data_IF_570608716333
#
_entry.id   IF_570608716333
#
_cell.length_a   1.000
_cell.length_b   1.000
_cell.length_c   1.000
_cell.angle_alpha   90.00
_cell.angle_beta   90.00
_cell.angle_gamma   90.00
#
_symmetry.space_group_name_H-M   'P 1'
#
loop_
_entity.id
_entity.type
_entity.pdbx_description
1 polymer ?
#
# COMPACT_ATOMS: atom_id res chain seq x y z
N UNK A 1 -19.83 -18.42 -17.78
CA UNK A 1 -18.75 -19.74 -17.29
C UNK A 1 -18.69 -19.65 -16.26
N UNK A 2 -18.78 -20.95 -15.61
CA UNK A 2 -18.74 -21.17 -13.83
C UNK A 2 -16.92 -22.08 -14.11
N UNK A 3 -16.02 -20.93 -13.59
CA UNK A 3 -15.08 -21.74 -13.34
C UNK A 3 -14.90 -22.24 -12.11
N UNK A 4 -14.14 -23.59 -12.59
CA UNK A 4 -14.33 -24.80 -11.48
C UNK A 4 -13.06 -25.16 -11.13
N UNK A 5 -11.78 -24.90 -11.46
CA UNK A 5 -10.52 -24.87 -10.57
C UNK A 5 -10.02 -23.51 -10.41
N UNK A 6 -9.34 -23.17 -9.40
CA UNK A 6 -8.32 -22.42 -8.74
C UNK A 6 -7.46 -21.56 -10.19
N UNK A 7 -6.52 -22.31 -11.14
CA UNK A 7 -5.74 -21.94 -12.02
C UNK A 7 -6.87 -21.11 -13.19
N UNK A 8 -7.61 -21.50 -13.91
CA UNK A 8 -8.84 -20.77 -14.47
C UNK A 8 -9.47 -19.72 -13.75
N UNK A 9 -9.63 -19.69 -12.67
CA UNK A 9 -9.91 -18.06 -12.20
C UNK A 9 -8.66 -17.30 -12.18
N UNK A 10 -7.33 -17.49 -11.75
CA UNK A 10 -6.47 -17.00 -11.99
C UNK A 10 -6.20 -16.62 -13.49
N UNK A 11 -6.10 -17.34 -14.55
CA UNK A 11 -6.21 -16.99 -15.99
C UNK A 11 -7.12 -15.68 -16.29
N UNK A 12 -8.22 -15.54 -15.93
CA UNK A 12 -9.11 -14.88 -16.70
C UNK A 12 -9.17 -13.58 -15.85
N UNK A 13 -8.39 -13.30 -14.76
CA UNK A 13 -7.91 -12.14 -14.32
C UNK A 13 -7.27 -11.31 -15.44
N UNK A 14 -6.07 -12.42 -15.99
CA UNK A 14 -5.48 -11.89 -16.81
C UNK A 14 -5.60 -11.26 -18.12
N UNK A 15 -7.16 -11.99 -19.06
CA UNK A 15 -7.91 -11.70 -19.79
C UNK A 15 -8.82 -10.73 -19.50
N UNK A 16 -9.00 -10.06 -18.24
CA UNK A 16 -9.97 -9.27 -17.72
C UNK A 16 -11.70 -9.71 -18.13
N UNK A 17 -11.36 -10.79 -17.37
CA UNK A 17 -13.09 -11.36 -17.58
C UNK A 17 -13.68 -11.31 -16.02
N UNK A 18 -12.61 -11.00 -15.40
CA UNK A 18 -12.63 -11.85 -13.83
C UNK A 18 -12.14 -10.11 -12.89
N UNK A 19 -12.61 -9.24 -12.15
CA UNK A 19 -12.40 -8.07 -11.23
C UNK A 19 -11.57 -9.11 -10.19
N UNK A 20 -10.28 -8.82 -9.68
CA UNK A 20 -9.43 -8.97 -8.59
C UNK A 20 -10.46 -9.49 -7.41
N UNK A 21 -11.25 -8.36 -7.64
CA UNK A 21 -12.29 -8.90 -6.22
C UNK A 21 -13.37 -9.98 -6.12
N UNK A 22 -13.92 -10.46 -7.31
CA UNK A 22 -14.62 -11.14 -7.29
C UNK A 22 -13.56 -12.40 -7.65
N UNK A 23 -12.34 -12.85 -8.27
CA UNK A 23 -11.40 -14.01 -8.27
C UNK A 23 -11.33 -13.79 -6.85
N UNK A 24 -11.01 -13.15 -5.94
CA UNK A 24 -10.64 -13.37 -4.96
C UNK A 24 -11.94 -13.96 -3.60
N UNK A 25 -13.47 -13.73 -4.05
CA UNK A 25 -13.93 -14.31 -3.20
C UNK A 25 -14.30 -15.92 -4.11
N UNK A 26 -14.08 -16.01 -5.23
CA UNK A 26 -14.40 -16.98 -6.06
C UNK A 26 -13.39 -18.26 -5.50
N UNK A 27 -12.08 -17.82 -5.24
CA UNK A 27 -11.06 -18.75 -4.72
C UNK A 27 -11.09 -18.69 -3.37
N UNK A 28 -11.55 -17.77 -2.36
CA UNK A 28 -12.10 -18.09 -0.87
C UNK A 28 -12.93 -19.77 -1.02
N UNK A 29 -14.68 -19.49 -1.64
CA UNK A 29 -15.01 -20.22 -1.74
C UNK A 29 -14.63 -21.97 -2.12
N UNK A 30 -14.20 -22.20 -3.43
CA UNK A 30 -13.46 -23.29 -3.66
C UNK A 30 -12.59 -23.54 -2.42
N UNK A 31 -11.77 -23.03 -1.67
CA UNK A 31 -10.65 -23.28 -0.38
C UNK A 31 -11.68 -23.64 0.54
N UNK A 32 -12.75 -23.18 1.01
CA UNK A 32 -13.87 -23.41 2.36
C UNK A 32 -14.20 -25.05 2.09
N UNK A 33 -14.51 -25.58 0.67
CA UNK A 33 -14.92 -26.73 0.57
C UNK A 33 -13.82 -27.97 0.48
N UNK A 34 -12.47 -27.55 0.12
CA UNK A 34 -11.24 -28.70 -0.23
C UNK A 34 -10.82 -28.65 1.34
N UNK A 35 -10.80 -27.99 2.75
CA UNK A 35 -10.42 -29.08 3.71
C UNK A 35 -9.33 -29.33 3.92
N UNK A 36 -7.90 -28.72 3.73
CA UNK A 36 -7.15 -29.38 3.84
C UNK A 36 -5.46 -28.69 4.72
N UNK A 37 -5.17 -29.46 5.61
CA UNK A 37 -4.38 -29.31 7.36
C UNK A 37 -3.17 -28.73 7.08
N UNK A 38 -2.62 -28.31 5.74
CA UNK A 38 -1.35 -27.33 5.71
C UNK A 38 -1.50 -25.25 6.28
N UNK A 39 -2.19 -25.78 7.25
CA UNK A 39 -2.97 -24.55 7.62
C UNK A 39 -2.47 -23.24 9.00
N UNK A 40 -1.69 -24.18 9.19
CA UNK A 40 -1.05 -23.13 11.20
C UNK A 40 -0.67 -22.46 10.61
N UNK A 41 0.54 -21.57 9.59
CA UNK A 41 1.18 -20.83 9.72
C UNK A 41 0.50 -19.69 8.99
N UNK A 42 -0.42 -19.92 8.19
CA UNK A 42 -1.12 -19.32 7.07
C UNK A 42 -2.59 -18.19 7.87
N UNK A 43 -2.67 -19.28 8.21
CA UNK A 43 -3.96 -18.94 9.29
C UNK A 43 -3.82 -18.05 10.45
N UNK A 44 -2.53 -17.86 10.94
CA UNK A 44 -2.26 -16.85 11.85
C UNK A 44 -1.96 -15.73 11.37
N UNK A 45 -1.28 -15.79 9.92
CA UNK A 45 -1.06 -14.57 9.22
C UNK A 45 -2.45 -13.75 8.99
N UNK A 46 -3.67 -14.26 8.15
CA UNK A 46 -4.75 -14.34 8.35
C UNK A 46 -5.86 -13.51 9.64
N UNK A 47 -5.33 -13.85 10.51
CA UNK A 47 -6.14 -13.62 11.81
C UNK A 47 -5.73 -12.54 12.16
N UNK A 48 -4.14 -12.29 11.76
CA UNK A 48 -3.53 -10.84 12.25
C UNK A 48 -3.85 -9.73 11.41
N UNK A 49 -4.34 -10.13 10.34
CA UNK A 49 -4.58 -9.17 9.17
C UNK A 49 -6.14 -8.73 9.28
N UNK A 50 -7.53 -9.58 10.03
CA UNK A 50 -8.17 -9.71 10.19
C UNK A 50 -8.60 -8.96 11.33
N UNK A 51 -7.91 -9.02 12.26
CA UNK A 51 -7.60 -7.59 13.55
C UNK A 51 -7.56 -6.96 13.31
N UNK A 52 -6.39 -6.60 12.43
CA UNK A 52 -5.84 -5.07 11.96
C UNK A 52 -7.24 -4.27 10.91
N UNK A 53 -7.61 -5.22 10.61
CA UNK A 53 -8.88 -4.57 9.79
C UNK A 53 -10.28 -4.05 10.42
N UNK A 54 -10.20 -4.86 11.18
CA UNK A 54 -11.15 -4.71 12.64
C UNK A 54 -10.67 -3.40 12.98
N UNK A 55 -9.50 -3.36 13.37
CA UNK A 55 -9.35 -1.99 14.05
C UNK A 55 -9.40 -0.79 13.15
N UNK A 56 -9.70 -1.17 11.86
CA UNK A 56 -9.87 0.25 10.38
C UNK A 56 -11.49 0.36 10.35
N UNK A 57 -12.36 -0.82 10.66
CA UNK A 57 -13.76 -1.22 10.54
C UNK A 57 -14.10 -0.22 11.74
N UNK A 58 -13.49 -0.15 13.24
CA UNK A 58 -14.00 0.25 14.03
C UNK A 58 -13.75 2.36 14.37
N UNK A 59 -13.02 2.74 13.05
CA UNK A 59 -13.24 3.68 12.89
C UNK A 59 -14.28 4.49 12.49
N UNK A 60 -15.08 5.57 12.85
CA UNK A 60 -16.01 6.12 12.40
C UNK A 60 -16.23 6.87 10.98
N UNK A 61 -16.95 6.22 9.98
CA UNK A 61 -17.38 6.97 8.51
C UNK A 61 -16.27 5.86 7.66
N UNK A 62 -15.28 6.73 6.97
CA UNK A 62 -14.39 6.05 6.24
C UNK A 62 -15.12 4.85 5.41
N UNK A 63 -16.13 4.97 4.70
CA UNK A 63 -16.36 3.86 3.78
C UNK A 63 -15.53 3.77 2.91
N UNK A 64 -15.54 4.71 2.05
CA UNK A 64 -14.26 4.54 0.81
C UNK A 64 -12.91 4.16 1.26
N UNK A 65 -12.26 4.43 1.77
CA UNK A 65 -11.14 4.11 2.10
C UNK A 65 -11.45 2.45 3.12
N UNK A 66 -12.15 2.21 3.60
CA UNK A 66 -12.16 1.05 4.24
C UNK A 66 -12.38 0.00 2.66
N UNK A 67 -13.27 0.14 2.13
CA UNK A 67 -13.50 -0.35 0.60
C UNK A 67 -12.25 -0.32 -0.05
N UNK A 68 -11.49 0.67 -0.66
CA UNK A 68 -10.06 0.75 -0.96
C UNK A 68 -9.04 -0.29 -0.34
N UNK A 69 -9.02 -0.13 0.83
CA UNK A 69 -7.96 -1.15 1.26
C UNK A 69 -8.43 -2.53 1.50
N UNK A 70 -9.64 -2.79 1.04
CA UNK A 70 -10.07 -4.25 0.80
C UNK A 70 -9.69 -4.61 -0.61
N UNK A 71 -9.91 -3.68 -0.97
CA UNK A 71 -9.43 -3.56 -2.70
C UNK A 71 -7.72 -4.20 -3.05
N UNK A 72 -7.11 -3.40 -2.06
CA UNK A 72 -5.79 -3.47 -2.08
C UNK A 72 -5.57 -5.27 -1.50
N UNK A 73 -6.05 -5.49 -0.26
CA UNK A 73 -5.95 -6.51 0.09
C UNK A 73 -5.89 -7.79 -0.80
N UNK A 74 -7.72 -7.70 -1.43
CA UNK A 74 -7.45 -8.42 -2.39
C UNK A 74 -6.82 -8.46 -3.85
N UNK A 75 -6.19 -7.34 -3.95
CA UNK A 75 -5.19 -7.38 -5.50
C UNK A 75 -3.94 -7.97 -4.73
N UNK A 76 -3.49 -7.85 -3.60
CA UNK A 76 -2.08 -8.69 -3.37
C UNK A 76 -2.21 -9.83 -3.31
N UNK A 77 -3.09 -10.27 -2.79
CA UNK A 77 -3.62 -11.51 -2.62
C UNK A 77 -3.39 -12.65 -3.83
N UNK A 78 -4.36 -11.94 -4.79
CA UNK A 78 -4.08 -12.72 -6.41
C UNK A 78 -3.21 -12.24 -6.62
N UNK A 79 -2.38 -11.29 -7.11
CA UNK A 79 -0.97 -11.37 -7.20
C UNK A 79 -0.12 -12.59 -6.51
N UNK A 80 0.16 -12.86 -5.74
CA UNK A 80 0.89 -13.67 -4.99
C UNK A 80 0.40 -14.92 -5.40
N UNK A 81 -0.87 -15.02 -5.30
CA UNK A 81 -1.23 -16.66 -5.64
C UNK A 81 -0.51 -16.53 -7.44
N UNK A 82 -0.81 -15.60 -8.11
CA UNK A 82 -0.17 -15.63 -9.61
C UNK A 82 1.22 -15.71 -10.35
N UNK A 83 1.81 -15.31 -9.13
CA UNK A 83 3.24 -15.62 -8.85
C UNK A 83 3.80 -16.89 -8.20
N UNK A 84 2.56 -17.82 -7.61
CA UNK A 84 3.26 -18.68 -7.06
C UNK A 84 3.08 -20.12 -8.52
N UNK A 85 2.04 -19.60 -9.25
CA UNK A 85 1.59 -20.20 -10.32
C UNK A 85 2.50 -19.86 -11.37
N UNK A 86 3.43 -19.18 -11.47
CA UNK A 86 4.71 -19.02 -12.30
C UNK A 86 3.47 -18.10 -13.62
N UNK A 87 2.88 -17.37 -13.10
CA UNK A 87 1.89 -16.49 -14.32
C UNK A 87 2.31 -14.95 -14.53
N UNK A 88 1.87 -14.34 -14.85
CA UNK A 88 2.45 -12.71 -15.37
C UNK A 88 1.88 -11.90 -14.01
N UNK A 89 2.40 -11.03 -13.13
CA UNK A 89 2.03 -10.37 -12.16
C UNK A 89 2.08 -8.64 -12.82
N UNK A 90 1.32 -8.40 -12.06
CA UNK A 90 1.52 -6.78 -12.32
C UNK A 90 2.41 -6.05 -10.84
N UNK A 91 2.86 -4.60 -11.57
CA UNK A 91 3.59 -4.12 -10.56
C UNK A 91 2.61 -3.56 -9.45
N UNK A 92 2.81 -3.48 -8.34
CA UNK A 92 2.00 -2.58 -7.20
C UNK A 92 2.69 -1.44 -7.53
N UNK A 93 1.48 -0.20 -7.22
CA UNK A 93 2.11 1.18 -7.62
C UNK A 93 0.42 1.50 -5.88
N UNK A 94 1.60 1.81 -4.65
CA UNK A 94 0.88 2.06 -3.62
C UNK A 94 0.59 3.51 -3.02
N UNK A 95 1.35 4.29 -3.65
CA UNK A 95 1.47 6.08 -3.21
C UNK A 95 0.07 6.34 -3.26
N UNK A 96 -0.24 7.17 -2.19
CA UNK A 96 -1.72 7.38 -1.81
C UNK A 96 -1.80 8.88 -1.88
N UNK A 97 -3.21 9.39 -1.78
CA UNK A 97 -3.29 10.37 -1.59
C UNK A 97 -4.68 10.96 -0.57
N UNK A 98 -4.24 11.40 0.80
CA UNK A 98 -5.37 11.26 1.71
C UNK A 98 -5.90 13.26 1.83
N UNK A 99 -6.97 13.35 1.16
CA UNK A 99 -7.76 14.14 1.21
C UNK A 99 -8.83 14.48 2.23
N UNK A 100 -9.43 15.62 2.86
CA UNK A 100 -10.23 15.55 4.36
C UNK A 100 -9.23 16.84 4.77
N UNK A 101 -10.51 16.89 5.71
CA UNK A 101 -10.19 18.44 7.00
C UNK A 101 -8.91 17.84 7.49
N UNK A 102 -8.13 18.78 8.85
CA UNK A 102 -7.61 18.67 9.76
C UNK A 102 -8.23 17.98 10.39
N UNK A 103 -7.56 16.92 11.63
CA UNK A 103 -8.72 15.74 12.42
C UNK A 103 -9.23 14.58 11.93
N UNK A 104 -9.57 14.55 10.89
CA UNK A 104 -10.16 13.48 10.26
C UNK A 104 -9.39 12.27 10.42
N UNK A 105 -8.82 11.88 10.90
CA UNK A 105 -7.79 10.52 11.08
C UNK A 105 -7.10 10.16 10.24
N UNK A 106 -6.54 11.06 9.26
CA UNK A 106 -5.55 10.48 8.22
C UNK A 106 -4.21 10.04 8.29
N UNK A 107 -3.75 10.53 9.57
CA UNK A 107 -2.28 9.88 10.41
C UNK A 107 -2.19 8.41 10.52
N UNK A 108 -3.55 8.56 11.23
CA UNK A 108 -4.31 6.91 11.76
C UNK A 108 -4.74 6.26 10.73
N UNK A 109 -5.33 6.33 9.60
CA UNK A 109 -5.72 5.37 8.56
C UNK A 109 -3.94 5.17 8.40
N UNK A 110 -3.44 6.07 7.56
CA UNK A 110 -1.40 6.06 7.31
C UNK A 110 -1.45 4.27 7.77
N UNK A 111 -1.21 5.13 9.88
CA UNK A 111 -0.55 3.62 10.62
C UNK A 111 -0.85 2.17 10.82
N UNK A 112 -2.69 2.15 10.13
CA UNK A 112 -3.09 1.05 10.36
C UNK A 112 -2.93 0.31 8.77
N UNK A 113 -2.47 0.96 7.76
CA UNK A 113 -2.20 0.51 6.44
C UNK A 113 -0.92 -0.28 6.13
N UNK A 114 0.00 0.86 7.19
CA UNK A 114 1.25 0.37 7.59
C UNK A 114 1.36 -0.93 8.27
N UNK A 115 0.96 -1.10 8.93
CA UNK A 115 0.42 -2.68 9.87
C UNK A 115 -0.01 -3.84 8.49
N UNK A 116 -1.05 -3.52 7.89
CA UNK A 116 -1.36 -3.85 6.97
C UNK A 116 -0.83 -4.71 5.70
N UNK A 117 -0.08 -3.87 5.14
CA UNK A 117 1.23 -3.82 4.25
C UNK A 117 2.37 -4.69 5.03
N UNK A 118 2.53 -4.38 6.23
CA UNK A 118 3.45 -5.39 6.42
C UNK A 118 3.32 -6.47 6.90
N UNK A 119 2.25 -7.37 7.26
CA UNK A 119 1.19 -8.57 7.38
C UNK A 119 1.12 -9.01 6.01
N UNK A 120 0.73 -8.44 5.00
CA UNK A 120 0.65 -9.15 3.32
C UNK A 120 2.05 -9.09 2.58
N UNK A 121 3.24 -8.22 3.59
CA UNK A 121 4.58 -9.09 3.00
C UNK A 121 5.21 -8.42 1.91
N UNK A 122 4.09 -7.13 1.70
CA UNK A 122 4.45 -5.54 1.04
C UNK A 122 5.60 -4.65 1.50
N UNK A 123 5.58 -4.33 2.65
CA UNK A 123 6.46 -4.28 3.35
C UNK A 123 7.17 -4.65 4.22
N UNK A 124 8.52 -4.63 4.59
CA UNK A 124 9.13 -5.09 5.44
C UNK A 124 9.20 -5.07 7.29
N UNK A 125 8.94 -3.41 7.72
CA UNK A 125 8.69 -3.14 8.79
C UNK A 125 7.18 -2.29 9.47
N UNK A 126 6.79 -2.09 8.48
CA UNK A 126 5.13 -1.48 8.26
C UNK A 126 5.50 -0.08 9.66
N UNK A 127 6.74 0.38 9.39
CA UNK A 127 6.62 1.66 10.62
C UNK A 127 5.88 2.91 9.99
N UNK A 128 5.23 4.15 10.19
CA UNK A 128 4.85 5.29 9.43
C UNK A 128 5.85 6.71 10.20
N UNK A 129 6.70 7.28 9.15
CA UNK A 129 7.82 8.12 9.71
C UNK A 129 7.19 9.42 8.70
N UNK A 130 5.94 10.18 9.61
CA UNK A 130 5.79 11.36 9.60
C UNK A 130 6.66 12.54 9.02
N UNK A 131 6.20 13.41 8.23
CA UNK A 131 7.02 14.24 7.86
C UNK A 131 6.38 15.52 7.48
N UNK A 132 6.65 17.01 7.51
CA UNK A 132 6.41 18.37 7.10
C UNK A 132 7.43 18.82 6.58
N UNK A 133 6.93 19.93 5.87
CA UNK A 133 7.57 20.95 4.98
C UNK A 133 9.38 20.71 5.52
N UNK A 134 9.63 21.30 6.97
CA UNK A 134 10.30 21.82 7.63
C UNK A 134 11.64 20.43 7.65
N UNK A 135 11.20 19.36 7.87
CA UNK A 135 11.42 17.93 7.95
C UNK A 135 12.46 17.60 6.37
N UNK A 136 11.65 18.37 5.63
CA UNK A 136 12.50 18.07 3.71
C UNK A 136 13.03 18.60 3.30
N UNK A 137 12.69 20.34 3.40
CA UNK A 137 13.41 21.53 2.96
C UNK A 137 14.18 21.76 4.26
N UNK A 138 15.58 22.48 3.72
CA UNK A 138 16.98 23.18 4.52
C UNK A 138 16.67 24.27 4.04
N UNK A 139 17.24 25.00 4.52
CA UNK A 139 17.71 26.78 4.88
C UNK A 139 18.31 26.92 4.05
N UNK A 140 19.77 26.28 3.02
CA UNK A 140 20.63 26.31 2.50
C UNK A 140 20.29 25.89 1.32
N UNK A 141 21.11 26.19 0.27
CA UNK A 141 21.31 25.39 -1.35
C UNK A 141 21.69 24.32 -0.67
N UNK A 142 21.22 22.84 -1.20
CA UNK A 142 21.78 21.31 -1.47
C UNK A 142 21.42 21.07 -0.38
N UNK A 143 21.05 21.74 0.98
CA UNK A 143 20.96 20.74 2.15
C UNK A 143 19.43 20.31 2.17
N UNK A 144 18.69 20.51 1.11
CA UNK A 144 17.32 19.85 0.92
C UNK A 144 17.01 19.03 0.36
N UNK A 145 18.02 18.33 -0.65
CA UNK A 145 18.59 17.43 -1.00
C UNK A 145 18.99 15.97 0.24
N UNK A 146 19.59 16.16 1.01
CA UNK A 146 20.14 15.51 2.04
C UNK A 146 19.00 15.17 2.99
N UNK A 147 18.60 16.25 3.63
CA UNK A 147 17.48 15.92 4.42
C UNK A 147 16.54 15.00 3.99
N UNK A 148 15.46 15.54 2.39
CA UNK A 148 14.92 14.67 2.05
C UNK A 148 15.41 12.80 1.86
N UNK A 149 16.60 12.93 1.58
CA UNK A 149 17.09 11.51 1.56
C UNK A 149 17.28 10.85 2.47
N UNK A 150 17.58 12.09 3.92
CA UNK A 150 17.89 11.49 4.65
C UNK A 150 16.26 10.55 5.98
N UNK A 151 15.06 11.85 5.22
CA UNK A 151 13.79 10.78 6.11
C UNK A 151 13.41 10.17 4.94
N UNK A 152 13.83 9.61 3.64
CA UNK A 152 13.15 8.37 2.32
C UNK A 152 14.14 7.45 2.99
N UNK A 153 15.46 7.80 3.72
CA UNK A 153 16.31 6.41 4.35
C UNK A 153 15.56 5.90 5.71
N UNK A 154 14.68 6.48 6.38
CA UNK A 154 14.33 6.16 8.06
C UNK A 154 12.84 5.77 7.27
N UNK A 155 12.18 6.22 6.73
CA UNK A 155 11.04 5.20 6.08
C UNK A 155 11.02 4.20 5.01
N UNK A 156 12.07 3.92 4.66
CA UNK A 156 12.91 2.49 3.58
C UNK A 156 11.91 1.14 4.49
N UNK A 157 11.48 0.44 3.76
CA UNK A 157 10.33 -0.64 4.40
C UNK A 157 9.16 -0.45 5.72
N UNK A 158 8.94 0.95 5.19
CA UNK A 158 7.41 1.41 6.27
C UNK A 158 6.89 2.14 4.71
N UNK A 159 5.90 3.78 5.53
CA UNK A 159 5.33 4.45 5.01
C UNK A 159 6.09 5.66 5.18
N UNK A 160 6.48 6.52 4.50
CA UNK A 160 6.52 8.15 4.43
C UNK A 160 5.21 8.98 4.22
N UNK A 161 4.74 9.52 5.31
CA UNK A 161 3.22 10.30 5.01
C UNK A 161 3.85 12.05 5.03
N UNK A 162 3.28 12.78 4.28
CA UNK A 162 4.14 14.34 4.11
C UNK A 162 2.38 14.73 4.27
N UNK A 163 2.59 15.28 5.38
CA UNK A 163 1.25 16.31 5.90
C UNK A 163 1.92 17.39 4.91
N UNK A 164 -0.05 18.20 5.06
CA UNK A 164 0.73 18.62 4.40
C UNK A 164 1.12 19.47 2.70
N UNK A 165 1.14 18.34 1.94
CA UNK A 165 2.47 17.88 0.84
C UNK A 165 1.97 19.29 -0.24
N UNK A 166 1.00 19.88 -0.20
CA UNK A 166 0.42 21.09 -1.22
C UNK A 166 1.51 22.26 -0.74
N UNK A 167 2.10 22.59 0.13
CA UNK A 167 3.07 23.43 0.90
C UNK A 167 4.35 22.90 -0.15
N UNK A 168 5.23 22.08 -0.15
CA UNK A 168 6.27 22.13 -0.85
C UNK A 168 6.19 22.31 -2.53
N UNK A 169 5.14 22.19 -3.09
CA UNK A 169 4.60 22.97 -4.27
C UNK A 169 4.40 24.14 -4.39
N UNK A 170 4.48 25.03 -3.53
CA UNK A 170 4.06 26.63 -3.36
C UNK A 170 5.27 27.20 -2.67
N UNK A 171 5.48 28.04 -3.59
CA UNK A 171 6.75 28.53 -4.05
C UNK A 171 7.24 29.26 -5.49
N UNK A 172 8.46 30.22 -5.06
CA UNK A 172 8.68 30.53 -6.12
C UNK A 172 10.14 30.17 -6.78
N UNK A 173 10.38 30.77 -8.09
CA UNK A 173 11.51 29.58 -8.36
C UNK A 173 12.61 29.35 -7.62
N UNK A 174 12.84 30.83 -6.57
CA UNK A 174 14.00 30.44 -5.54
C UNK A 174 13.68 29.64 -4.34
N UNK A 175 12.65 28.87 -4.01
CA UNK A 175 11.99 27.83 -3.48
C UNK A 175 12.20 26.38 -3.31
N UNK A 176 13.08 25.81 -2.64
CA UNK A 176 13.58 24.28 -2.42
C UNK A 176 12.84 23.29 -2.49
N UNK A 177 11.50 23.59 -1.80
CA UNK A 177 10.60 22.41 -1.85
C UNK A 177 10.41 22.07 -3.37
N UNK A 178 10.47 22.32 -4.74
CA UNK A 178 10.23 21.71 -5.87
C UNK A 178 11.99 20.94 -5.93
N UNK A 179 12.62 21.05 -5.23
CA UNK A 179 14.13 19.84 -5.21
C UNK A 179 13.75 19.22 -3.90
N UNK A 180 13.07 19.31 -3.11
CA UNK A 180 12.21 18.09 -2.07
C UNK A 180 11.68 16.90 -3.05
N UNK A 181 10.48 17.55 -3.69
CA UNK A 181 9.80 16.55 -4.83
C UNK A 181 10.88 15.96 -5.83
N UNK A 182 11.60 16.58 -6.68
CA UNK A 182 12.63 16.06 -7.48
C UNK A 182 13.58 15.13 -6.93
N UNK A 183 13.91 15.35 -6.07
CA UNK A 183 14.82 14.26 -4.70
C UNK A 183 13.79 12.87 -4.60
N UNK A 184 12.70 13.29 -4.18
CA UNK A 184 11.71 11.77 -4.14
C UNK A 184 11.52 11.27 -5.49
N UNK A 185 11.27 11.66 -6.55
CA UNK A 185 10.73 11.29 -7.64
C UNK A 185 12.28 10.43 -8.41
N UNK A 186 13.66 10.93 -8.20
CA UNK A 186 14.57 10.32 -8.30
C UNK A 186 14.50 8.50 -8.37
N UNK A 187 14.74 8.12 -6.93
CA UNK A 187 15.07 7.03 -6.65
C UNK A 187 14.03 5.71 -7.38
N UNK A 188 12.58 6.02 -7.35
CA UNK A 188 11.62 5.40 -8.15
C UNK A 188 11.78 5.17 -9.86
N UNK A 189 12.18 6.01 -10.05
CA UNK A 189 12.40 6.12 -11.55
C UNK A 189 13.46 5.31 -11.92
N UNK A 190 14.19 4.66 -10.89
CA UNK A 190 15.45 3.68 -10.83
C UNK A 190 14.98 2.11 -10.43
N UNK A 191 13.68 1.89 -9.79
CA UNK A 191 13.36 0.90 -9.37
C UNK A 191 12.33 0.51 -10.41
N UNK A 192 11.64 1.12 -11.35
CA UNK A 192 11.21 0.48 -12.24
C UNK A 192 11.88 -0.42 -13.85
N UNK A 193 12.82 -0.60 -13.60
CA UNK A 193 13.91 -0.55 -15.23
C UNK A 193 13.81 -2.04 -14.48
#
# INVERSE_FOLDING_TARGET
MAYLCPEEVLAAIGTGELSPIEAFKKLREIETSTGGDFASAQSNVEERIEKILHELDNLIGLSEVKKLVREIYAFIEIQKRREKERLNTEPLVLHMIFKGNPGTGKTTVARIMGKVFREMGVLSRGHLIEVERADLVGEYIGHTAQKTREQLKKAYGGILFIDEAYSLARGGEKDFGKEAIDCMVKPWKQSSR
#
